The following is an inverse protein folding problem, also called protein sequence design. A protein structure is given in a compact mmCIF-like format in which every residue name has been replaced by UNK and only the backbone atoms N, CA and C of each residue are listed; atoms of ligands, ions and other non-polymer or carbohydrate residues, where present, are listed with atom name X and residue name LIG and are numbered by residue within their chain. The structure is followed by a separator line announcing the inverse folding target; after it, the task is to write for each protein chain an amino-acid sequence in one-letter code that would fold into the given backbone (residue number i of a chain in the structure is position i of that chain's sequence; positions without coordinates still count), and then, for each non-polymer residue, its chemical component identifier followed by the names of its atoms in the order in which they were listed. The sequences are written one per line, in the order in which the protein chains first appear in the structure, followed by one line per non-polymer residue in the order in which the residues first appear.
data_IF_933996166619
#
_entry.id   IF_933996166619
#
_cell.length_a   1.000
_cell.length_b   1.000
_cell.length_c   1.000
_cell.angle_alpha   90.00
_cell.angle_beta   90.00
_cell.angle_gamma   90.00
#
_symmetry.space_group_name_H-M   'P 1'
#
loop_
_entity.id
_entity.type
_entity.pdbx_description
1 polymer ?
#
# COMPACT_ATOMS: atom_id res chain seq x y z
N UNK A 1 7.45 18.43 21.96
CA UNK A 1 8.39 18.68 20.75
C UNK A 1 9.24 17.65 20.04
N UNK A 2 9.07 17.08 18.34
CA UNK A 2 10.13 16.51 18.53
C UNK A 2 11.59 17.02 18.48
N UNK A 3 12.76 16.56 18.62
CA UNK A 3 13.90 16.82 17.93
C UNK A 3 14.38 16.96 17.02
N UNK A 4 14.83 18.45 16.58
CA UNK A 4 15.05 18.56 15.33
C UNK A 4 15.52 17.21 14.31
N UNK A 5 16.23 16.82 14.55
CA UNK A 5 16.90 15.37 13.89
C UNK A 5 15.80 14.99 13.67
N UNK A 6 14.89 14.44 14.33
CA UNK A 6 13.55 13.46 14.19
C UNK A 6 12.38 14.49 13.28
N UNK A 7 12.75 15.49 13.64
CA UNK A 7 11.51 16.09 12.55
C UNK A 7 12.23 16.85 10.93
N UNK A 8 13.08 16.18 11.30
CA UNK A 8 14.18 16.43 9.75
C UNK A 8 13.82 15.31 9.13
N UNK A 9 14.13 14.04 9.99
CA UNK A 9 13.91 12.71 9.34
C UNK A 9 12.03 12.61 8.99
N UNK A 10 11.03 13.02 9.52
CA UNK A 10 9.89 13.06 9.47
C UNK A 10 9.70 13.46 8.02
N UNK A 11 10.30 15.09 7.71
CA UNK A 11 10.05 15.47 6.87
C UNK A 11 10.23 15.15 5.11
N UNK A 12 11.71 14.75 5.61
CA UNK A 12 12.55 14.08 4.51
C UNK A 12 11.33 12.80 4.01
N UNK A 13 10.93 11.94 5.42
CA UNK A 13 9.99 10.74 4.69
C UNK A 13 8.91 10.96 3.75
N UNK A 14 8.04 11.98 4.60
CA UNK A 14 6.67 12.61 4.20
C UNK A 14 7.11 13.20 2.50
N UNK A 15 8.00 13.90 2.32
CA UNK A 15 8.28 14.23 1.17
C UNK A 15 8.41 13.24 0.10
N UNK A 16 9.03 12.13 0.45
CA UNK A 16 9.40 10.83 -0.48
C UNK A 16 8.07 9.91 -0.74
N UNK A 17 7.14 10.50 -0.22
CA UNK A 17 5.57 9.52 -0.38
C UNK A 17 4.95 9.54 -1.37
N UNK A 18 4.25 8.21 -2.02
CA UNK A 18 3.75 8.02 -3.34
C UNK A 18 2.33 8.55 -2.68
N UNK A 19 1.38 9.72 -2.67
CA UNK A 19 -0.08 10.14 -2.73
C UNK A 19 -0.88 9.67 -4.07
N UNK A 20 -0.09 9.09 -4.56
CA UNK A 20 -0.89 9.03 -5.96
C UNK A 20 -1.09 7.59 -5.96
N UNK A 21 -0.05 6.96 -6.20
CA UNK A 21 -0.74 4.67 -5.69
C UNK A 21 -0.98 4.46 -4.70
N UNK A 22 -1.69 3.46 -4.34
CA UNK A 22 -2.22 2.82 -3.32
C UNK A 22 -2.45 1.61 -4.04
N UNK A 23 -2.56 0.31 -2.33
CA UNK A 23 -2.17 -0.90 -2.48
C UNK A 23 -3.59 -1.49 -1.82
N UNK A 24 -4.49 -1.92 -2.50
CA UNK A 24 -5.84 -2.17 -2.17
C UNK A 24 -5.87 -3.96 -1.52
N UNK A 25 -5.99 -4.07 -0.93
CA UNK A 25 -5.91 -5.59 0.09
C UNK A 25 -7.35 -6.40 0.45
N UNK A 26 -7.86 -7.29 -0.22
CA UNK A 26 -9.46 -7.44 -0.88
C UNK A 26 -9.56 -8.95 0.07
N UNK A 27 -10.67 -8.86 1.30
CA UNK A 27 -11.32 -9.83 1.96
C UNK A 27 -9.83 -10.40 2.81
N UNK A 28 -8.89 -10.13 3.00
CA UNK A 28 -7.27 -10.58 3.51
C UNK A 28 -8.23 -11.65 4.79
N UNK A 29 -7.56 -12.68 5.08
CA UNK A 29 -7.88 -13.91 6.04
C UNK A 29 -6.78 -13.54 7.46
N UNK A 30 -5.72 -13.12 7.20
CA UNK A 30 -4.49 -13.14 8.11
C UNK A 30 -4.18 -11.93 8.34
N UNK A 31 -4.83 -10.85 9.64
CA UNK A 31 -3.89 -9.92 9.71
C UNK A 31 -2.40 -9.78 9.81
N UNK A 32 -1.98 -10.86 10.24
CA UNK A 32 -0.33 -10.30 9.83
C UNK A 32 0.00 -10.63 9.03
N UNK A 33 -0.48 -11.39 8.09
CA UNK A 33 -0.18 -11.17 6.37
C UNK A 33 -0.65 -9.65 5.79
N UNK A 34 -1.38 -9.27 5.93
CA UNK A 34 -1.81 -7.69 6.01
C UNK A 34 -0.91 -6.62 6.79
N UNK A 35 -0.41 -7.02 7.96
CA UNK A 35 0.72 -5.86 8.51
C UNK A 35 2.31 -6.05 7.89
N UNK A 36 2.02 -7.40 7.55
CA UNK A 36 3.76 -7.75 6.78
C UNK A 36 3.39 -6.60 5.17
N UNK A 37 2.29 -6.77 4.57
CA UNK A 37 2.30 -5.79 3.48
C UNK A 37 2.12 -4.41 3.61
N UNK A 38 1.66 -3.99 4.79
CA UNK A 38 1.88 -2.74 5.37
C UNK A 38 3.23 -1.89 5.67
N UNK A 39 4.14 -2.89 6.01
CA UNK A 39 5.51 -2.86 5.66
C UNK A 39 5.87 -2.38 4.31
N UNK A 40 5.79 -3.14 3.74
CA UNK A 40 6.35 -2.74 2.19
C UNK A 40 5.68 -1.87 1.39
N UNK A 41 4.61 -1.35 2.01
CA UNK A 41 4.03 0.00 1.67
C UNK A 41 4.55 0.99 2.05
N UNK A 42 5.30 0.54 3.48
CA UNK A 42 5.84 1.84 3.93
C UNK A 42 7.14 2.17 3.43
N UNK A 43 7.95 0.99 3.10
CA UNK A 43 9.14 0.68 2.71
C UNK A 43 9.49 1.37 1.08
N UNK A 44 8.74 1.12 0.54
CA UNK A 44 8.28 1.35 -0.59
C UNK A 44 8.10 3.00 -1.26
N UNK A 45 6.83 3.44 0.09
CA UNK A 45 6.53 5.04 -0.12
C UNK A 45 5.33 5.27 -0.39
N UNK A 46 4.36 4.09 -0.73
CA UNK A 46 2.89 4.53 -0.88
C UNK A 46 2.18 4.29 0.27
N UNK A 47 1.81 5.91 0.34
CA UNK A 47 0.88 5.85 1.40
C UNK A 47 -0.45 5.24 2.07
N UNK A 48 -1.63 5.23 0.50
CA UNK A 48 -2.45 4.63 0.61
C UNK A 48 -2.70 3.10 1.07
N UNK A 49 -3.58 2.57 1.86
CA UNK A 49 -3.72 1.52 1.97
C UNK A 49 -5.12 1.15 2.29
N UNK A 50 -5.84 0.45 1.41
CA UNK A 50 -7.31 0.03 0.87
C UNK A 50 -7.66 -0.81 1.20
N UNK A 51 -8.46 -0.98 2.75
CA UNK A 51 -8.86 -2.80 3.27
C UNK A 51 -10.57 -2.50 2.57
N UNK A 52 -10.66 -3.89 2.31
CA UNK A 52 -11.75 -4.07 1.62
C UNK A 52 -12.64 -5.63 2.35
N UNK A 53 -13.54 -5.24 2.92
CA UNK A 53 -14.19 -6.51 3.91
C UNK A 53 -15.40 -6.88 3.22
N UNK A 54 -15.56 -7.89 2.71
CA UNK A 54 -17.04 -8.40 2.32
C UNK A 54 -17.33 -9.77 3.09
N UNK A 55 -16.58 -10.79 2.81
CA UNK A 55 -17.01 -11.83 3.83
C UNK A 55 -16.13 -12.58 4.92
N UNK A 56 -14.68 -11.61 5.07
CA UNK A 56 -13.50 -11.78 6.26
C UNK A 56 -14.53 -10.43 7.33
N UNK A 57 -13.77 -11.22 8.74
CA UNK A 57 -14.22 -9.97 9.18
C UNK A 57 -13.25 -8.62 9.39
N UNK A 58 -13.93 -7.50 9.46
CA UNK A 58 -13.07 -6.45 9.57
C UNK A 58 -11.90 -6.11 10.88
N UNK A 59 -10.65 -5.59 10.85
CA UNK A 59 -9.83 -5.82 11.78
C UNK A 59 -9.43 -4.40 12.04
N UNK A 60 -9.06 -4.05 12.63
CA UNK A 60 -7.92 -2.57 13.18
C UNK A 60 -6.75 -2.36 12.68
N UNK A 61 -6.41 -2.20 11.34
CA UNK A 61 -5.45 -2.17 11.02
C UNK A 61 -4.22 -1.22 11.45
N UNK A 62 -4.60 -0.33 12.68
CA UNK A 62 -3.84 0.67 13.81
C UNK A 62 -3.16 -0.68 14.80
N UNK A 63 -3.80 -1.29 15.13
CA UNK A 63 -4.11 -2.45 16.26
C UNK A 63 -3.32 -3.44 16.17
N UNK A 64 -4.22 -4.23 15.13
CA UNK A 64 -3.21 -5.71 14.08
C UNK A 64 -1.99 -5.64 14.09
N UNK A 65 -1.13 -6.61 14.13
CA UNK A 65 -0.31 -6.78 13.43
C UNK A 65 0.80 -5.75 13.77
N UNK A 66 0.68 -4.90 14.58
CA UNK A 66 1.36 -3.59 14.97
C UNK A 66 3.40 -4.13 15.18
N UNK A 67 3.46 -5.44 16.01
CA UNK A 67 4.88 -6.11 15.78
C UNK A 67 5.53 -6.53 14.28
N UNK A 68 4.55 -7.06 13.96
CA UNK A 68 5.06 -7.35 11.72
C UNK A 68 4.84 -6.48 11.22
N UNK A 69 4.31 -5.05 11.30
CA UNK A 69 4.73 -4.11 10.56
C UNK A 69 5.56 -3.58 10.79
N UNK A 70 6.47 -3.73 11.94
CA UNK A 70 7.65 -2.76 12.92
C UNK A 70 7.25 -1.39 13.13
N UNK A 71 5.84 -1.52 13.33
CA UNK A 71 4.88 -0.23 14.03
C UNK A 71 4.86 1.08 12.87
N UNK A 72 4.92 0.40 11.88
CA UNK A 72 5.30 1.29 10.46
C UNK A 72 3.83 1.80 10.52
N UNK A 73 2.49 1.17 10.57
CA UNK A 73 1.28 0.97 10.05
C UNK A 73 0.41 2.39 10.45
N UNK A 74 1.26 2.82 11.56
CA UNK A 74 0.61 4.14 12.38
C UNK A 74 1.32 5.24 11.38
N UNK A 75 1.17 5.24 10.54
CA UNK A 75 2.10 6.61 9.61
C UNK A 75 1.54 6.13 8.07
N UNK A 76 0.53 5.08 7.75
CA UNK A 76 -0.02 4.86 6.32
C UNK A 76 -1.12 5.40 6.89
N UNK A 77 -1.81 5.73 5.69
CA UNK A 77 -3.43 6.28 5.47
C UNK A 77 -4.30 5.23 5.17
N UNK A 78 -5.16 4.67 6.16
CA UNK A 78 -6.21 3.27 5.69
C UNK A 78 -7.29 4.26 5.80
N UNK A 79 -7.86 2.89 4.50
CA UNK A 79 -9.56 3.32 4.26
C UNK A 79 -9.69 1.91 4.10
N UNK A 80 -11.06 2.42 5.05
CA UNK A 80 -11.60 1.14 5.08
C UNK A 80 -13.37 0.59 4.03
N UNK A 81 -13.43 -0.32 3.57
CA UNK A 81 -14.53 -0.13 2.76
C UNK A 81 -15.37 -1.45 3.42
N UNK A 82 -16.48 -1.46 3.01
CA UNK A 82 -17.52 -2.48 3.23
C UNK A 82 -18.53 -3.00 1.95
N UNK A 83 -18.03 -4.09 1.33
CA UNK A 83 -18.37 -4.68 0.01
C UNK A 83 -17.11 -4.13 -0.95
N UNK A 84 -17.10 -4.94 -1.69
CA UNK A 84 -16.04 -5.02 -3.12
C UNK A 84 -16.20 -4.40 -4.38
N UNK A 85 -17.86 -4.20 -4.52
CA UNK A 85 -18.53 -3.18 -5.51
C UNK A 85 -18.27 -1.95 -5.03
N UNK A 86 -18.77 -1.23 -4.17
CA UNK A 86 -18.54 -0.13 -3.94
C UNK A 86 -16.94 0.44 -3.63
N UNK A 87 -16.16 -0.12 -2.88
CA UNK A 87 -14.95 -0.15 -2.69
C UNK A 87 -14.08 0.18 -4.46
N UNK A 88 -14.37 -0.73 -5.30
CA UNK A 88 -13.76 -0.31 -6.80
C UNK A 88 -14.41 0.36 -7.42
N UNK A 89 -15.83 1.03 -7.12
CA UNK A 89 -16.74 2.07 -7.63
C UNK A 89 -15.58 3.74 -6.93
N UNK A 90 -15.41 3.83 -5.94
CA UNK A 90 -14.94 4.61 -4.91
C UNK A 90 -13.57 4.63 -5.78
N UNK A 91 -12.58 3.59 -5.81
CA UNK A 91 -11.28 3.88 -6.28
C UNK A 91 -11.15 4.33 -7.43
N UNK A 92 -12.27 3.89 -8.68
CA UNK A 92 -12.37 4.63 -9.73
C UNK A 92 -12.67 6.05 -9.70
N UNK A 93 -13.73 6.30 -9.03
CA UNK A 93 -14.26 7.92 -8.88
C UNK A 93 -13.28 8.95 -8.30
N UNK A 94 -12.50 8.09 -7.77
CA UNK A 94 -11.10 9.02 -7.32
C UNK A 94 -9.82 8.97 -8.26
N UNK A 95 -9.96 8.44 -9.61
CA UNK A 95 -9.18 8.66 -10.90
C UNK A 95 -7.93 7.34 -10.71
N UNK A 96 -8.38 6.28 -9.88
CA UNK A 96 -7.07 4.94 -9.60
C UNK A 96 -7.65 4.26 -11.13
N UNK A 97 -6.35 4.07 -11.49
CA UNK A 97 -6.10 2.59 -12.38
C UNK A 97 -6.00 1.46 -11.88
N UNK A 98 -7.26 0.28 -11.27
CA UNK A 98 -7.20 -0.60 -11.35
C UNK A 98 -6.37 -1.93 -11.40
N UNK A 99 -5.12 -1.97 -10.71
CA UNK A 99 -4.36 -3.21 -11.29
C UNK A 99 -4.77 -4.20 -10.29
N UNK A 100 -5.11 -5.30 -10.68
CA UNK A 100 -5.52 -6.53 -9.81
C UNK A 100 -4.66 -7.73 -10.25
N UNK A 101 -4.01 -8.61 -9.13
CA UNK A 101 -2.75 -9.73 -8.86
C UNK A 101 -3.98 -11.26 -9.35
N UNK A 102 -3.51 -11.51 -10.38
CA UNK A 102 -4.60 -13.02 -11.03
C UNK A 102 -3.66 -13.83 -11.63
N UNK A 103 -3.19 -15.02 -10.87
CA UNK A 103 -2.96 -15.90 -12.55
C UNK A 103 -3.67 -16.81 -12.90
N UNK A 104 -3.29 -15.92 -14.41
CA UNK A 104 -4.65 -16.11 -15.53
C UNK A 104 -4.27 -15.79 -17.08
N UNK A 105 -4.54 -16.92 -17.77
CA UNK A 105 -4.38 -16.98 -19.13
C UNK A 105 -4.72 -15.43 -19.77
N UNK A 106 -5.36 -14.56 -19.11
CA UNK A 106 -5.56 -13.71 -19.58
C UNK A 106 -4.66 -12.00 -18.95
N UNK A 107 -4.08 -12.52 -18.09
CA UNK A 107 -3.20 -11.68 -17.42
C UNK A 107 -2.06 -11.74 -17.86
N UNK A 108 -0.98 -10.06 -17.77
CA UNK A 108 -0.04 -10.14 -18.15
C UNK A 108 0.87 -10.05 -17.67
N UNK A 109 1.99 -10.60 -17.95
CA UNK A 109 2.93 -10.75 -16.45
C UNK A 109 3.95 -9.07 -15.93
N UNK A 110 3.78 -9.20 -14.68
CA UNK A 110 3.98 -7.81 -14.23
C UNK A 110 5.69 -7.14 -14.90
N UNK A 111 6.56 -7.76 -15.16
CA UNK A 111 7.61 -7.00 -15.80
C UNK A 111 7.57 -7.02 -17.45
N UNK A 112 6.08 -6.86 -18.04
CA UNK A 112 5.50 -6.44 -19.17
C UNK A 112 5.13 -4.99 -19.17
N UNK A 113 4.53 -4.62 -17.64
CA UNK A 113 4.39 -3.07 -17.89
C UNK A 113 4.83 -2.00 -17.68
N UNK A 114 4.32 -1.19 -18.21
CA UNK A 114 4.95 0.06 -18.19
C UNK A 114 4.39 0.69 -16.72
N UNK A 115 4.35 0.51 -15.49
CA UNK A 115 3.94 0.76 -14.74
C UNK A 115 4.64 2.37 -14.22
N UNK A 116 5.07 3.34 -14.60
CA UNK A 116 5.74 4.51 -14.58
C UNK A 116 4.78 5.30 -15.08
N UNK A 117 4.32 4.93 -16.02
CA UNK A 117 3.27 5.43 -16.92
C UNK A 117 2.28 5.44 -16.42
N UNK A 118 1.70 4.80 -15.79
CA UNK A 118 0.50 5.11 -14.80
C UNK A 118 0.24 6.02 -13.62
N UNK A 119 -0.53 6.99 -13.90
CA UNK A 119 -0.53 8.00 -13.16
C UNK A 119 -0.92 7.22 -11.44
N UNK A 120 -1.82 6.98 -11.54
CA UNK A 120 -2.67 6.71 -10.00
C UNK A 120 -3.00 4.94 -10.24
N UNK A 121 -1.87 4.62 -10.16
CA UNK A 121 -2.20 3.08 -9.80
C UNK A 121 -2.50 1.89 -8.69
N UNK A 122 -3.65 1.46 -8.41
CA UNK A 122 -4.30 1.10 -7.41
C UNK A 122 -3.88 -0.84 -7.42
N UNK A 123 -3.17 -1.23 -7.07
CA UNK A 123 -2.57 -2.33 -6.52
C UNK A 123 -3.33 -3.35 -6.23
N UNK A 124 -4.14 -3.81 -6.84
CA UNK A 124 -5.21 -5.05 -5.60
C UNK A 124 -4.73 -6.54 -5.97
N UNK A 125 -4.85 -7.10 -4.62
CA UNK A 125 -4.67 -8.44 -3.70
C UNK A 125 -5.96 -9.10 -2.96
N UNK A 126 -6.28 -10.26 -3.75
CA UNK A 126 -7.09 -10.97 -2.89
C UNK A 126 -6.70 -11.38 -1.58
N UNK A 127 -8.25 -11.94 -1.43
CA UNK A 127 -7.52 -13.47 -0.20
C UNK A 127 -6.40 -14.33 -0.78
N UNK A 128 -5.96 -14.75 0.63
CA UNK A 128 -4.74 -16.12 0.43
C UNK A 128 -5.47 -17.41 -0.41
N UNK A 129 -6.49 -17.76 -0.16
CA UNK A 129 -6.76 -19.13 -0.82
C UNK A 129 -8.16 -18.86 -1.51
N UNK A 130 -8.96 -17.83 -2.02
CA UNK A 130 -9.30 -17.58 -2.40
C UNK A 130 -9.07 -16.86 -3.94
N UNK A 131 -8.13 -15.94 -3.72
CA UNK A 131 -7.71 -15.04 -4.48
C UNK A 131 -8.32 -13.58 -4.89
N UNK A 132 -8.72 -13.12 -5.64
CA UNK A 132 -9.47 -11.73 -5.85
C UNK A 132 -10.92 -12.35 -6.40
N UNK A 133 -11.86 -11.45 -6.16
CA UNK A 133 -13.34 -11.75 -6.22
C UNK A 133 -14.01 -11.58 -7.74
N UNK A 134 -15.04 -11.97 -8.58
CA UNK A 134 -15.46 -11.90 -9.39
C UNK A 134 -15.42 -10.07 -9.90
N UNK A 135 -15.83 -9.45 -8.39
CA UNK A 135 -16.46 -8.39 -8.50
C UNK A 135 -14.60 -7.29 -8.77
N UNK A 136 -13.55 -7.81 -8.19
CA UNK A 136 -12.50 -6.98 -8.42
C UNK A 136 -11.96 -7.40 -9.83
N UNK A 137 -12.26 -8.64 -10.75
CA UNK A 137 -11.98 -9.15 -11.93
C UNK A 137 -12.87 -8.06 -12.95
N UNK A 138 -13.96 -8.18 -12.64
CA UNK A 138 -14.58 -6.95 -13.73
C UNK A 138 -14.11 -5.84 -13.46
N UNK A 139 -14.23 -5.35 -12.19
CA UNK A 139 -13.78 -4.04 -12.24
C UNK A 139 -12.11 -3.28 -12.62
N UNK A 140 -11.25 -4.59 -12.87
CA UNK A 140 -9.86 -4.39 -12.77
C UNK A 140 -9.39 -3.87 -14.10
N UNK A 141 -8.91 -2.75 -14.60
CA UNK A 141 -8.58 -2.38 -16.05
C UNK A 141 -7.21 -3.12 -16.42
N UNK A 142 -6.99 -3.73 -15.31
CA UNK A 142 -5.46 -4.46 -16.15
C UNK A 142 -5.74 -5.82 -15.11
N UNK A 143 -5.42 -7.00 -15.71
CA UNK A 143 -4.69 -8.10 -14.58
C UNK A 143 -3.18 -8.21 -14.77
N UNK A 144 -2.46 -8.78 -13.93
CA UNK A 144 -1.40 -8.76 -13.89
C UNK A 144 -1.10 -10.26 -13.14
N UNK A 145 0.30 -11.04 -13.26
CA UNK A 145 0.68 -12.08 -12.60
C UNK A 145 2.51 -11.90 -12.14
N UNK A 146 2.98 -12.28 -10.82
CA UNK A 146 4.00 -12.34 -11.27
C UNK A 146 4.92 -13.73 -11.46
N UNK A 147 5.52 -14.01 -12.27
CA UNK A 147 5.69 -14.67 -13.00
C UNK A 147 6.84 -15.59 -12.16
N UNK A 148 6.24 -17.09 -12.28
CA UNK A 148 6.90 -18.04 -11.25
C UNK A 148 7.46 -19.40 -12.02
N UNK A 149 8.14 -20.37 -12.08
CA UNK A 149 8.67 -21.29 -12.79
C UNK A 149 8.70 -22.35 -11.87
N UNK A 150 8.65 -22.69 -10.50
CA UNK A 150 8.30 -23.35 -9.34
C UNK A 150 6.80 -24.57 -9.35
N UNK A 151 7.14 -25.42 -8.34
CA UNK A 151 5.71 -25.83 -7.90
C UNK A 151 4.80 -25.30 -7.50
N UNK A 152 5.58 -24.37 -6.65
CA UNK A 152 4.10 -22.93 -6.08
C UNK A 152 3.46 -22.80 -7.10
N UNK A 153 2.11 -22.65 -6.42
CA UNK A 153 1.00 -21.44 -7.43
C UNK A 153 0.89 -20.31 -7.29
N UNK A 154 1.34 -19.73 -6.17
CA UNK A 154 1.20 -18.81 -5.53
C UNK A 154 2.52 -18.39 -4.65
N UNK A 155 2.76 -17.01 -4.31
CA UNK A 155 3.50 -16.07 -2.98
C UNK A 155 2.23 -15.85 -2.32
N UNK A 156 3.30 -15.81 -1.01
CA UNK A 156 2.43 -15.09 0.43
C UNK A 156 1.94 -13.48 0.16
N UNK A 157 0.66 -13.03 0.36
CA UNK A 157 -0.06 -11.75 -0.20
C UNK A 157 1.63 -10.99 0.25
N UNK A 158 2.13 -11.14 1.15
CA UNK A 158 3.14 -9.83 1.36
C UNK A 158 4.20 -10.21 0.40
N UNK A 159 4.48 -11.15 -0.43
CA UNK A 159 5.65 -11.43 -1.01
C UNK A 159 5.04 -10.91 -2.09
N UNK A 160 3.82 -11.02 -2.61
CA UNK A 160 3.09 -10.90 -3.56
C UNK A 160 3.17 -9.08 -3.48
N UNK A 161 2.75 -8.66 -2.49
CA UNK A 161 3.22 -7.07 -2.24
C UNK A 161 4.16 -6.28 -2.84
N UNK A 162 5.32 -7.18 -1.91
CA UNK A 162 6.41 -6.67 -2.19
C UNK A 162 7.29 -6.42 -3.15
N UNK A 163 6.92 -7.38 -3.67
CA UNK A 163 7.31 -7.91 -5.33
C UNK A 163 6.84 -6.82 -6.55
N UNK A 164 5.31 -6.27 -6.36
CA UNK A 164 4.66 -5.23 -6.95
C UNK A 164 5.54 -4.28 -6.88
N UNK A 165 5.55 -3.87 -5.58
CA UNK A 165 5.99 -2.47 -4.97
C UNK A 165 7.28 -2.30 -5.44
N UNK A 166 8.04 -3.05 -5.45
CA UNK A 166 9.52 -3.57 -5.76
C UNK A 166 9.63 -2.67 -7.42
N UNK A 167 8.74 -3.76 -8.21
CA UNK A 167 8.53 -3.74 -9.30
C UNK A 167 8.21 -1.96 -10.09
N UNK A 168 7.13 -2.02 -9.30
CA UNK A 168 6.49 -0.30 -9.46
C UNK A 168 7.62 0.95 -9.32
N UNK A 169 8.52 0.66 -7.49
CA UNK A 169 9.37 1.52 -6.98
C UNK A 169 10.53 1.83 -8.12
N UNK A 170 10.67 0.46 -8.60
CA UNK A 170 12.02 0.55 -9.59
C UNK A 170 11.92 1.12 -10.68
N UNK A 171 10.56 0.43 -11.79
CA UNK A 171 10.26 1.65 -12.66
C UNK A 171 10.19 3.13 -12.51
N UNK A 172 9.23 3.22 -11.27
CA UNK A 172 9.61 4.95 -11.27
C UNK A 172 10.32 5.63 -10.56
N UNK A 173 10.92 4.99 -9.78
CA UNK A 173 12.38 5.89 -9.06
C UNK A 173 13.76 5.84 -9.47
N UNK A 174 14.07 4.36 -9.86
CA UNK A 174 15.44 3.60 -10.15
C UNK A 174 15.38 4.19 -12.09
N UNK A 175 14.35 3.90 -12.96
CA UNK A 175 14.55 3.64 -14.20
C UNK A 175 14.77 2.44 -14.30
N UNK A 176 14.85 2.05 -15.51
CA UNK A 176 15.91 1.32 -16.33
C UNK A 176 16.89 1.12 -16.56
N UNK A 177 17.60 1.39 -16.31
CA UNK A 177 18.86 1.54 -16.34
C UNK A 177 20.05 1.35 -15.71
N UNK A 178 21.14 1.73 -15.56
CA UNK A 178 22.27 1.88 -14.17
C UNK A 178 21.52 2.54 -13.32
N UNK A 179 21.65 2.12 -11.91
CA UNK A 179 20.80 2.66 -11.37
C UNK A 179 21.39 3.84 -10.44
N UNK A 180 20.46 5.35 -11.27
CA UNK A 180 20.40 6.69 -11.24
C UNK A 180 19.01 7.00 -10.44
N UNK A 181 19.02 7.10 -9.07
CA UNK A 181 17.35 7.50 -8.03
C UNK A 181 17.27 8.80 -9.09
N UNK A 182 15.93 8.70 -9.72
CA UNK A 182 15.54 9.82 -10.07
C UNK A 182 15.27 11.09 -9.52
N UNK A 183 15.80 12.40 -9.78
CA UNK A 183 15.15 13.32 -9.04
C UNK A 183 13.78 13.40 -8.46
N UNK A 184 13.31 13.52 -7.30
CA UNK A 184 12.09 13.27 -6.72
C UNK A 184 11.13 14.79 -7.21
N UNK A 185 9.93 14.71 -7.63
CA UNK A 185 9.23 15.92 -7.09
C UNK A 185 9.38 16.74 -6.00
N UNK A 186 9.47 18.55 -6.50
CA UNK A 186 9.00 18.62 -5.35
C UNK A 186 7.92 18.45 -4.33
N UNK A 187 8.32 18.69 -2.90
CA UNK A 187 7.17 18.33 -2.49
C UNK A 187 5.95 19.58 -2.49
N UNK A 188 4.99 18.79 -2.52
CA UNK A 188 3.49 19.87 -2.65
C UNK A 188 2.85 20.35 -1.65
N UNK A 189 1.50 20.77 -1.88
CA UNK A 189 1.02 21.09 -0.29
C UNK A 189 0.66 19.52 0.29
N UNK A 190 0.36 18.84 -0.73
CA UNK A 190 -0.24 17.03 -0.04
C UNK A 190 0.91 16.60 1.02
N UNK A 191 2.47 16.66 0.46
CA UNK A 191 3.37 16.25 1.49
C UNK A 191 2.96 16.97 2.71
N UNK A 192 3.10 18.44 2.34
CA UNK A 192 2.95 19.48 3.79
C UNK A 192 1.79 18.96 4.18
N UNK A 193 0.59 18.41 4.08
CA UNK A 193 -0.78 18.10 4.83
C UNK A 193 -0.28 16.85 5.59
N UNK A 194 0.45 15.91 4.54
CA UNK A 194 1.12 14.58 5.80
C UNK A 194 1.70 14.55 6.75
N UNK A 195 2.58 15.47 6.24
CA UNK A 195 3.94 16.16 7.81
C UNK A 195 3.33 16.20 8.13
N UNK A 196 1.92 17.27 8.71
CA UNK A 196 1.10 17.75 9.88
C UNK A 196 0.49 17.09 10.03
N UNK A 197 -0.24 15.84 9.61
CA UNK A 197 -1.12 14.88 10.34
C UNK A 197 0.15 13.70 10.51
N UNK A 198 1.07 13.59 10.70
CA UNK A 198 2.29 13.10 11.07
C UNK A 198 2.74 13.38 12.59
N UNK A 199 3.10 14.47 12.43
CA UNK A 199 3.35 15.34 13.63
C UNK A 199 2.69 15.61 15.06
N UNK A 200 1.12 15.54 14.33
CA UNK A 200 -0.34 15.78 15.45
C UNK A 200 -0.40 14.17 15.71
N UNK A 201 -0.13 13.17 14.93
CA UNK A 201 -0.15 11.71 15.72
C UNK A 201 0.82 11.27 16.84
N UNK A 202 1.93 12.29 16.79
CA UNK A 202 3.09 12.03 17.17
C UNK A 202 2.86 12.70 18.76
N UNK A 203 2.07 14.18 19.05
CA UNK A 203 1.66 14.87 19.77
C UNK A 203 0.62 14.17 21.22
N UNK A 204 -0.54 13.33 20.29
CA UNK A 204 -1.38 12.52 21.15
C UNK A 204 -0.76 11.52 21.58
N UNK A 205 0.41 10.94 21.48
CA UNK A 205 1.35 9.92 22.23
C UNK A 205 1.73 10.26 23.39
N UNK A 206 2.33 12.12 23.80
CA UNK A 206 2.45 12.14 24.85
C UNK A 206 1.71 12.69 25.76
N UNK A 207 0.63 12.67 25.60
CA UNK A 207 -0.61 13.03 26.74
C UNK A 207 -1.19 11.86 26.66
N UNK A 208 -1.33 11.07 26.36
CA UNK A 208 -1.94 9.79 26.61
C UNK A 208 -0.93 9.38 27.83
N UNK A 209 0.36 9.00 27.69
CA UNK A 209 1.03 8.67 28.79
C UNK A 209 0.94 9.18 30.04
N UNK A 210 0.76 10.34 29.83
CA UNK A 210 0.66 11.02 31.43
C UNK A 210 -0.53 10.79 32.50
N UNK A 211 -1.45 9.98 31.81
CA UNK A 211 -2.56 9.53 32.64
C UNK A 211 -3.15 7.95 33.08
N UNK A 212 -2.20 6.87 32.99
CA UNK A 212 -1.67 6.47 33.13
C UNK A 212 -0.69 5.98 34.35
N UNK A 213 -0.16 6.77 34.95
CA UNK A 213 0.57 7.18 35.90
C UNK A 213 0.24 8.28 37.35
N UNK A 214 -0.59 7.65 37.67
CA UNK A 214 -1.28 8.54 39.10
C UNK A 214 -2.18 7.34 39.69
#
# INVERSE_FOLDING_TARGET
MPTDRRLEKFTRIANLRDLDAAVVLEDIHDPHNAAAAFRSCDAFGVQNVHLVFEQEKPFNPRREGKKTSGYTNKWLDFHIHHGTEAAMEALRRAGFTLIATKVDPSARPLPSFDLAAIERPAFIFGNEHRGISEAVERAADHLTFIPMIGLAESFNLSVSVSLVLYEYFSQKRLGRGPVSVSPQPAPDAAHAELLQRWLARMDKRKSGRGRDAS
#
